data_IF_644053396575
#
_entry.id   IF_644053396575
#
_cell.length_a   1.000
_cell.length_b   1.000
_cell.length_c   1.000
_cell.angle_alpha   90.00
_cell.angle_beta   90.00
_cell.angle_gamma   90.00
#
_symmetry.space_group_name_H-M   'P 1'
#
loop_
_entity.id
_entity.type
_entity.pdbx_description
1 polymer ?
#
# COMPACT_ATOMS: atom_id res chain seq x y z
N UNK A 1 27.00 -26.19 27.43
CA UNK A 1 26.22 -25.44 27.86
C UNK A 1 26.15 -24.88 25.74
N UNK A 2 25.02 -24.98 25.44
CA UNK A 2 24.77 -24.23 24.31
C UNK A 2 24.30 -22.92 24.61
N UNK A 3 24.70 -21.91 23.96
CA UNK A 3 24.19 -20.57 23.40
C UNK A 3 23.35 -20.68 22.99
N UNK A 4 22.31 -19.79 22.96
CA UNK A 4 21.08 -19.39 22.07
C UNK A 4 22.03 -18.64 21.04
N UNK A 5 21.51 -19.14 19.90
CA UNK A 5 21.78 -18.93 18.42
C UNK A 5 21.02 -17.15 18.00
N UNK A 6 21.55 -15.96 17.72
CA UNK A 6 21.81 -15.19 17.57
C UNK A 6 20.26 -14.65 16.29
N UNK A 7 19.44 -14.70 16.84
CA UNK A 7 17.89 -14.93 15.64
C UNK A 7 17.38 -13.08 15.60
N UNK A 8 17.49 -12.83 16.70
CA UNK A 8 16.60 -10.84 16.84
C UNK A 8 17.62 -10.02 16.08
N UNK A 9 18.59 -10.41 15.56
CA UNK A 9 19.54 -9.26 14.64
C UNK A 9 19.17 -9.18 13.29
N UNK A 10 18.61 -10.40 12.58
CA UNK A 10 19.08 -10.69 11.20
C UNK A 10 17.46 -10.38 10.65
N UNK A 11 16.17 -10.05 11.40
CA UNK A 11 15.19 -9.41 11.02
C UNK A 11 15.23 -8.57 11.19
N UNK A 12 15.75 -7.77 11.95
CA UNK A 12 15.66 -5.58 11.87
C UNK A 12 16.47 -5.26 10.71
N UNK A 13 17.45 -6.41 10.42
CA UNK A 13 18.50 -5.86 8.90
C UNK A 13 17.76 -6.04 7.87
N UNK A 14 16.54 -7.09 7.32
CA UNK A 14 15.74 -7.40 6.50
C UNK A 14 14.97 -6.87 6.18
N UNK A 15 14.46 -6.17 7.18
CA UNK A 15 12.76 -5.51 7.53
C UNK A 15 13.53 -3.72 6.74
N UNK A 16 14.90 -2.89 7.27
CA UNK A 16 15.69 -2.05 6.91
C UNK A 16 15.97 -2.03 5.48
N UNK A 17 16.58 -3.39 4.91
CA UNK A 17 17.14 -3.48 3.22
C UNK A 17 15.74 -3.29 2.71
N UNK A 18 14.42 -3.81 2.88
CA UNK A 18 13.60 -3.66 2.32
C UNK A 18 12.76 -2.37 2.39
N UNK A 19 12.94 -1.53 3.17
CA UNK A 19 12.68 -0.25 2.79
C UNK A 19 13.19 0.74 2.06
N UNK A 20 14.77 0.32 1.35
CA UNK A 20 15.09 1.35 0.26
C UNK A 20 15.00 2.07 -0.68
N UNK A 21 13.59 1.27 -0.91
CA UNK A 21 12.59 1.77 -2.32
C UNK A 21 11.79 2.98 -1.89
N UNK A 22 12.03 4.27 -1.27
CA UNK A 22 11.44 5.68 -1.05
C UNK A 22 10.65 6.22 -1.79
N UNK A 23 9.25 6.57 -1.85
CA UNK A 23 8.57 7.32 -2.95
C UNK A 23 9.71 8.35 -3.70
N UNK A 24 9.57 8.70 -4.32
CA UNK A 24 10.78 9.74 -5.33
C UNK A 24 9.90 11.37 -5.03
N UNK A 25 11.26 12.43 -4.32
CA UNK A 25 10.80 13.78 -4.63
C UNK A 25 10.43 14.11 -5.73
N UNK A 26 9.36 14.83 -5.47
CA UNK A 26 8.59 15.73 -6.55
C UNK A 26 9.54 16.72 -6.97
N UNK A 27 10.08 16.77 -8.01
CA UNK A 27 10.70 17.70 -8.63
C UNK A 27 10.13 18.37 -9.85
N UNK A 28 9.97 19.60 -10.03
CA UNK A 28 9.35 20.81 -10.90
C UNK A 28 8.15 19.75 -11.00
N UNK A 29 7.37 19.97 -9.48
CA UNK A 29 5.42 19.25 -9.94
C UNK A 29 5.62 18.01 -10.62
N UNK A 30 7.01 17.18 -11.00
CA UNK A 30 6.87 16.11 -12.07
C UNK A 30 7.29 14.61 -11.35
N UNK A 31 7.00 13.45 -11.74
CA UNK A 31 6.81 12.19 -10.86
C UNK A 31 7.38 11.11 -11.78
N UNK A 32 8.83 10.81 -11.74
CA UNK A 32 9.06 9.84 -12.39
C UNK A 32 8.30 8.62 -12.50
N UNK A 33 7.66 8.25 -13.60
CA UNK A 33 6.79 6.75 -13.54
C UNK A 33 7.70 5.53 -13.19
N UNK A 34 8.56 5.44 -12.98
CA UNK A 34 9.58 4.59 -13.11
C UNK A 34 9.81 4.13 -11.67
N UNK A 35 9.91 5.35 -11.08
CA UNK A 35 10.29 5.72 -9.46
C UNK A 35 9.33 5.35 -8.59
N UNK A 36 8.55 5.93 -9.22
CA UNK A 36 6.86 5.75 -8.28
C UNK A 36 6.32 4.56 -8.53
N UNK A 37 6.45 4.11 -9.18
CA UNK A 37 5.64 2.45 -9.75
C UNK A 37 7.06 1.27 -8.69
N UNK A 38 8.49 1.92 -8.71
CA UNK A 38 9.05 0.61 -7.95
C UNK A 38 8.49 0.94 -6.37
N UNK A 39 8.48 2.21 -5.79
CA UNK A 39 8.13 2.79 -4.53
C UNK A 39 6.71 1.76 -4.31
N UNK A 40 5.59 2.22 -5.12
CA UNK A 40 4.56 1.37 -4.92
C UNK A 40 4.93 0.10 -4.87
N UNK A 41 5.45 -0.82 -5.22
CA UNK A 41 5.96 -2.22 -5.11
C UNK A 41 6.55 -2.61 -4.25
N UNK A 42 7.46 -1.58 -3.72
CA UNK A 42 7.83 -2.06 -2.24
C UNK A 42 7.42 -1.43 -1.09
N UNK A 43 5.98 -0.74 -1.14
CA UNK A 43 4.67 -0.63 -0.27
C UNK A 43 3.97 -1.64 -0.06
N UNK A 44 3.59 -2.71 -1.40
CA UNK A 44 2.82 -4.04 -1.34
C UNK A 44 3.86 -5.15 -0.59
N UNK A 45 5.26 -4.72 -0.88
CA UNK A 45 6.13 -6.29 0.26
C UNK A 45 5.75 -5.85 1.63
N UNK A 46 5.70 -4.39 1.87
CA UNK A 46 5.32 -3.84 3.49
C UNK A 46 4.39 -4.45 3.66
N UNK A 47 2.97 -4.20 3.29
CA UNK A 47 1.95 -4.55 3.86
C UNK A 47 1.57 -5.93 3.44
N UNK A 48 2.05 -7.15 3.29
CA UNK A 48 2.27 -8.36 2.76
C UNK A 48 2.51 -9.01 4.20
N UNK A 49 3.52 -8.30 4.64
CA UNK A 49 4.07 -9.01 6.15
C UNK A 49 3.03 -8.77 7.04
N UNK A 50 2.05 -7.93 7.40
CA UNK A 50 1.33 -7.02 7.95
C UNK A 50 0.08 -8.61 8.02
N UNK A 51 0.17 -9.05 7.13
CA UNK A 51 -1.03 -10.09 7.11
C UNK A 51 -2.14 -10.30 5.93
N UNK A 52 -3.11 -11.55 6.16
CA UNK A 52 -3.94 -11.64 4.82
C UNK A 52 -4.69 -10.56 5.14
N UNK A 53 -5.24 -9.35 6.09
CA UNK A 53 -6.34 -9.07 6.00
C UNK A 53 -6.11 -7.53 5.00
N UNK A 54 -4.46 -7.28 4.56
CA UNK A 54 -4.40 -6.43 3.34
C UNK A 54 -4.44 -6.78 2.53
N UNK A 55 -4.87 -8.38 1.97
CA UNK A 55 -5.11 -9.55 0.35
C UNK A 55 -6.10 -8.65 -0.30
N UNK A 56 -7.12 -7.78 -0.07
CA UNK A 56 -7.46 -6.95 -0.74
C UNK A 56 -7.03 -5.80 -1.55
N UNK A 57 -6.45 -4.89 -0.39
CA UNK A 57 -5.91 -3.74 -0.53
C UNK A 57 -4.32 -4.21 -1.53
N UNK A 58 -3.79 -5.28 -1.40
CA UNK A 58 -2.15 -5.73 -2.03
C UNK A 58 -3.19 -6.11 -3.61
N UNK A 59 -4.55 -6.62 -3.62
CA UNK A 59 -4.67 -6.87 -4.99
C UNK A 59 -5.08 -5.66 -5.48
N UNK A 60 -5.86 -4.92 -5.16
CA UNK A 60 -5.59 -3.27 -5.66
C UNK A 60 -4.79 -2.80 -5.97
N UNK A 61 -4.06 -2.43 -5.07
CA UNK A 61 -2.69 -1.87 -5.64
C UNK A 61 -2.01 -2.31 -6.61
N UNK A 62 -1.24 -3.58 -6.90
CA UNK A 62 -0.79 -4.50 -7.41
C UNK A 62 -1.33 -4.13 -8.86
N UNK A 63 -2.70 -4.66 -9.31
CA UNK A 63 -3.60 -4.18 -10.50
C UNK A 63 -3.25 -2.84 -10.73
N UNK A 64 -3.52 -1.89 -10.15
CA UNK A 64 -3.03 -0.63 -10.72
C UNK A 64 -1.80 0.00 -10.79
N UNK A 65 -0.92 -0.72 -10.24
CA UNK A 65 0.89 -0.43 -10.72
C UNK A 65 1.02 -1.30 -11.84
N UNK A 66 0.40 -2.74 -12.35
CA UNK A 66 0.33 -3.46 -13.50
C UNK A 66 -0.20 -2.55 -14.99
N UNK A 67 -1.13 -2.09 -14.60
CA UNK A 67 -2.26 -1.06 -15.57
C UNK A 67 -1.07 -0.41 -16.30
N UNK A 68 -0.57 0.63 -14.99
CA UNK A 68 0.45 1.87 -15.57
C UNK A 68 1.44 1.43 -15.93
N UNK A 69 2.59 0.36 -15.74
CA UNK A 69 3.05 -0.09 -16.13
C UNK A 69 3.21 -0.78 -17.78
N UNK A 70 2.00 -1.11 -17.57
CA UNK A 70 1.89 -1.76 -19.06
C UNK A 70 1.87 -0.56 -19.95
N UNK A 71 1.25 0.57 -19.68
CA UNK A 71 1.05 1.46 -20.33
C UNK A 71 2.34 2.26 -20.63
N UNK A 72 3.04 2.50 -19.33
CA UNK A 72 4.50 2.92 -19.32
C UNK A 72 5.39 2.28 -20.65
N UNK A 73 5.74 0.72 -20.88
CA UNK A 73 6.11 -0.11 -21.32
C UNK A 73 6.26 0.44 -23.28
N UNK A 74 4.74 0.70 -23.76
CA UNK A 74 4.33 1.18 -24.82
C UNK A 74 4.99 2.22 -25.45
N UNK A 75 5.45 3.41 -24.43
CA UNK A 75 5.92 4.05 -24.71
C UNK A 75 6.59 4.79 -23.77
N UNK A 76 8.48 4.51 -23.60
CA UNK A 76 9.00 4.93 -22.23
C UNK A 76 9.49 6.01 -21.86
N UNK A 77 9.45 7.09 -23.56
CA UNK A 77 9.64 8.73 -23.76
C UNK A 77 8.55 9.04 -23.06
N UNK A 78 7.66 8.74 -23.79
CA UNK A 78 6.18 9.97 -23.74
C UNK A 78 5.62 9.49 -22.21
N UNK A 79 5.75 8.82 -21.62
CA UNK A 79 5.67 7.99 -20.40
C UNK A 79 6.42 7.60 -19.32
N UNK A 80 7.53 8.79 -19.55
CA UNK A 80 8.50 8.96 -18.28
C UNK A 80 8.14 9.72 -16.93
N UNK A 81 6.65 10.32 -17.18
CA UNK A 81 6.84 11.15 -16.54
C UNK A 81 4.99 10.72 -16.04
N UNK A 82 4.64 10.99 -14.74
CA UNK A 82 3.29 10.15 -14.55
C UNK A 82 2.39 11.28 -15.43
N UNK A 83 2.26 12.77 -14.99
CA UNK A 83 1.30 13.75 -15.01
C UNK A 83 1.40 13.47 -16.96
N UNK A 84 2.52 13.23 -17.37
CA UNK A 84 2.42 13.65 -18.78
C UNK A 84 1.95 11.90 -19.51
N UNK A 85 1.78 10.97 -19.07
CA UNK A 85 1.04 9.70 -19.36
C UNK A 85 -0.34 9.90 -18.94
N UNK A 86 -0.60 10.19 -17.94
CA UNK A 86 -2.42 11.06 -17.85
C UNK A 86 -2.97 12.09 -18.77
N UNK A 87 -2.20 13.25 -19.16
CA UNK A 87 -2.35 14.30 -20.03
C UNK A 87 -2.48 13.59 -21.51
N UNK A 88 -1.37 12.78 -21.97
CA UNK A 88 -1.29 12.03 -23.78
C UNK A 88 -2.68 11.42 -23.38
N UNK A 89 -2.80 10.29 -22.12
CA UNK A 89 -4.15 9.16 -22.13
C UNK A 89 -5.66 10.26 -22.62
N UNK A 90 -5.72 11.41 -21.55
CA UNK A 90 -7.08 12.12 -21.81
C UNK A 90 -7.01 12.60 -22.90
N UNK A 91 -5.84 12.58 -23.95
CA UNK A 91 -5.90 13.68 -24.97
C UNK A 91 -6.00 13.06 -26.62
N UNK A 92 -5.65 11.94 -26.26
CA UNK A 92 -5.75 10.98 -27.51
C UNK A 92 -6.61 9.67 -27.58
N UNK A 93 -6.95 9.58 -26.29
CA UNK A 93 -8.10 7.94 -26.24
C UNK A 93 -9.18 8.33 -25.70
N UNK A 94 -9.93 7.07 -25.87
CA UNK A 94 -11.77 7.44 -25.34
C UNK A 94 -11.62 6.20 -23.88
N UNK A 95 -10.90 5.46 -23.83
CA UNK A 95 -10.59 4.52 -22.60
C UNK A 95 -9.57 4.88 -21.87
N UNK A 96 -9.58 5.44 -20.29
CA UNK A 96 -8.78 6.46 -19.39
C UNK A 96 -8.22 5.35 -18.49
N UNK A 97 -7.67 4.33 -19.44
CA UNK A 97 -6.98 3.33 -18.16
C UNK A 97 -5.94 3.61 -16.92
N UNK A 98 -4.72 4.16 -17.95
CA UNK A 98 -3.66 4.43 -16.77
C UNK A 98 -4.70 5.85 -15.72
N UNK A 99 -5.31 6.82 -16.01
CA UNK A 99 -5.87 7.67 -15.24
C UNK A 99 -6.90 6.75 -14.41
N UNK A 100 -6.98 5.98 -14.50
CA UNK A 100 -8.12 5.17 -13.81
C UNK A 100 -7.39 4.56 -13.03
N UNK A 101 -6.33 3.80 -13.16
CA UNK A 101 -5.12 3.14 -12.58
C UNK A 101 -4.49 4.13 -11.20
N UNK A 102 -4.16 5.18 -11.94
CA UNK A 102 -3.35 6.69 -11.05
C UNK A 102 -4.03 7.09 -10.00
N UNK A 103 -5.69 7.00 -10.48
CA UNK A 103 -6.57 7.55 -9.20
C UNK A 103 -6.91 6.52 -7.97
N UNK A 104 -7.04 5.13 -8.77
CA UNK A 104 -7.18 4.23 -7.29
C UNK A 104 -6.12 3.61 -7.11
N UNK A 105 -4.86 3.71 -7.51
CA UNK A 105 -3.88 3.38 -6.82
C UNK A 105 -3.31 4.76 -5.75
N UNK A 106 -3.65 5.90 -6.07
CA UNK A 106 -3.75 6.95 -5.10
C UNK A 106 -4.30 6.97 -3.79
N UNK A 107 -5.61 6.41 -3.95
CA UNK A 107 -6.46 6.24 -2.82
C UNK A 107 -6.25 5.33 -2.42
N UNK A 108 -5.55 4.01 -3.11
CA UNK A 108 -4.89 2.91 -2.12
C UNK A 108 -3.80 3.42 -0.67
N UNK A 109 -3.18 4.37 -1.93
CA UNK A 109 -1.58 4.91 -1.40
C UNK A 109 -2.29 5.49 0.11
N UNK A 110 -3.17 6.23 -0.35
CA UNK A 110 -3.78 7.31 1.01
C UNK A 110 -4.45 6.54 2.12
N UNK A 111 -4.78 5.59 1.80
CA UNK A 111 -5.46 4.75 3.09
C UNK A 111 -4.14 4.03 3.49
N UNK A 112 -3.25 4.14 3.28
CA UNK A 112 -1.87 2.92 3.70
C UNK A 112 -1.39 4.11 4.10
N UNK A 113 -1.76 5.03 4.02
CA UNK A 113 -0.87 6.41 4.65
C UNK A 113 -1.34 6.61 5.97
N UNK A 114 -3.05 6.90 5.97
CA UNK A 114 -4.10 6.88 7.17
C UNK A 114 -3.90 5.63 8.35
N UNK A 115 -3.56 4.61 7.55
CA UNK A 115 -3.07 3.35 8.50
C UNK A 115 -1.99 3.74 9.38
N UNK A 116 -1.07 3.67 8.92
CA UNK A 116 0.04 4.41 9.87
C UNK A 116 0.19 5.19 10.26
N UNK A 117 -0.26 6.37 10.04
CA UNK A 117 -0.30 7.77 10.98
C UNK A 117 -1.48 7.64 12.18
N UNK A 118 -2.10 6.67 11.87
CA UNK A 118 -3.13 6.19 12.91
C UNK A 118 -2.25 5.21 14.02
N UNK A 119 -2.00 4.41 13.53
CA UNK A 119 -1.11 3.77 14.32
C UNK A 119 0.82 3.93 14.91
N UNK A 120 0.69 5.18 14.45
CA UNK A 120 2.47 6.24 14.80
C UNK A 120 1.69 7.11 15.78
N UNK A 121 0.49 7.56 15.76
CA UNK A 121 -0.52 8.29 16.51
C UNK A 121 -0.82 8.06 18.31
N UNK A 122 -1.63 6.61 17.85
CA UNK A 122 -1.57 5.67 18.96
C UNK A 122 -0.47 5.55 20.01
N UNK A 123 0.46 5.22 19.45
CA UNK A 123 1.93 5.08 19.75
C UNK A 123 2.52 5.85 20.62
N UNK A 124 1.92 7.14 20.73
CA UNK A 124 2.29 8.06 21.46
C UNK A 124 1.53 8.08 22.62
N UNK A 125 0.22 7.29 22.99
CA UNK A 125 -0.92 7.57 23.70
C UNK A 125 -0.11 6.60 25.32
N UNK A 126 -0.96 7.18 25.74
CA UNK A 126 -0.32 6.26 27.54
C UNK A 126 -1.09 4.58 27.66
N UNK A 127 -1.55 4.29 26.61
CA UNK A 127 -2.38 3.22 26.51
C UNK A 127 -2.92 2.96 25.16
N UNK A 128 -1.41 2.96 24.12
CA UNK A 128 -2.12 1.87 23.12
C UNK A 128 -2.40 0.81 22.85
N UNK A 129 -3.17 0.69 21.60
CA UNK A 129 -4.12 -0.70 21.26
C UNK A 129 -3.04 -1.45 20.28
N UNK A 130 -3.82 -2.94 20.31
CA UNK A 130 -2.79 -3.42 19.27
C UNK A 130 -4.12 -4.10 17.99
N UNK A 131 -5.16 -3.71 18.33
CA UNK A 131 -6.04 -3.11 17.46
C UNK A 131 -6.11 -3.10 15.94
N UNK A 132 -5.00 -3.78 15.09
CA UNK A 132 -4.53 -3.29 13.50
C UNK A 132 -5.94 -2.84 12.85
N UNK A 133 -6.98 -4.10 13.41
CA UNK A 133 -8.11 -4.39 12.53
C UNK A 133 -8.85 -2.81 12.14
N UNK A 134 -9.00 -2.54 14.13
CA UNK A 134 -9.70 -0.80 13.51
C UNK A 134 -8.97 0.29 13.18
N UNK A 135 -8.12 0.49 13.06
CA UNK A 135 -7.18 1.43 12.06
C UNK A 135 -7.36 1.48 10.46
N UNK A 136 -7.26 -0.27 10.49
CA UNK A 136 -7.60 -0.46 8.85
C UNK A 136 -9.08 0.25 8.40
N UNK A 137 -9.88 -0.23 9.03
CA UNK A 137 -11.58 -0.24 9.26
C UNK A 137 -11.85 1.70 8.90
N UNK A 138 -11.05 2.11 9.52
CA UNK A 138 -10.96 3.91 9.72
C UNK A 138 -10.48 4.30 8.56
N UNK A 139 -9.05 3.92 8.14
CA UNK A 139 -8.85 4.44 6.87
C UNK A 139 -9.48 4.02 5.84
N UNK A 140 -9.82 3.03 5.70
CA UNK A 140 -10.85 2.45 4.70
C UNK A 140 -11.85 3.39 4.32
N UNK A 141 -12.46 3.69 5.49
CA UNK A 141 -13.40 4.51 5.36
C UNK A 141 -13.19 6.10 5.11
N UNK A 142 -12.27 6.45 5.14
CA UNK A 142 -12.02 7.61 4.70
C UNK A 142 -11.32 7.48 3.53
N UNK A 143 -10.56 6.47 2.90
CA UNK A 143 -9.63 6.58 1.30
C UNK A 143 -10.23 6.13 0.54
N UNK A 144 -11.01 5.29 0.74
CA UNK A 144 -11.85 3.85 -0.28
C UNK A 144 -13.07 3.89 -0.46
N UNK A 145 -13.84 4.32 0.78
CA UNK A 145 -15.31 3.66 0.96
C UNK A 145 -16.36 4.46 0.40
N UNK A 146 -15.42 5.89 -0.02
CA UNK A 146 -16.72 7.05 -0.57
C UNK A 146 -16.51 6.50 -2.35
N UNK A 147 -15.71 5.64 -2.93
CA UNK A 147 -15.64 5.61 -3.98
C UNK A 147 -16.24 3.89 -4.28
N UNK A 148 -15.86 3.70 -3.12
CA UNK A 148 -16.71 1.66 -3.69
C UNK A 148 -18.23 1.58 -3.88
N UNK A 149 -18.70 1.24 -4.81
CA UNK A 149 -19.93 0.57 -4.77
C UNK A 149 -20.67 -0.50 -3.85
N UNK A 150 -21.41 -0.88 -3.67
CA UNK A 150 -22.09 -1.58 -2.34
C UNK A 150 -21.10 -3.04 -2.31
N UNK A 151 -21.37 -3.75 -3.09
CA UNK A 151 -20.27 -4.66 -3.21
C UNK A 151 -18.42 -4.94 -2.55
N UNK A 152 -18.55 -4.20 -3.36
CA UNK A 152 -17.02 -4.00 -2.64
C UNK A 152 -17.15 -3.60 -1.27
N UNK A 153 -17.80 -3.03 -0.97
CA UNK A 153 -18.00 -2.12 0.71
C UNK A 153 -18.32 -3.66 1.54
N UNK A 154 -19.20 -4.58 0.75
CA UNK A 154 -19.78 -6.16 1.90
C UNK A 154 -17.89 -7.19 1.93
N UNK A 155 -17.46 -6.83 0.80
CA UNK A 155 -16.02 -7.37 0.16
C UNK A 155 -14.87 -7.73 1.59
N UNK A 156 -15.20 -5.80 1.84
CA UNK A 156 -14.05 -5.16 2.76
C UNK A 156 -14.46 -5.55 4.00
N UNK A 157 -15.23 -5.72 4.46
CA UNK A 157 -16.01 -6.17 5.95
C UNK A 157 -15.60 -7.20 6.32
N UNK A 158 -15.87 -8.43 5.30
CA UNK A 158 -16.48 -9.77 5.50
C UNK A 158 -14.54 -10.14 5.80
N UNK A 159 -13.35 -9.81 4.69
CA UNK A 159 -12.10 -9.53 5.31
C UNK A 159 -12.03 -9.14 5.86
N UNK A 160 -12.15 -8.09 6.80
CA UNK A 160 -11.57 -7.56 7.83
C UNK A 160 -12.15 -7.99 9.54
N UNK A 161 -13.27 -8.48 9.39
CA UNK A 161 -14.34 -9.50 10.25
C UNK A 161 -13.42 -11.32 10.45
N UNK A 162 -13.68 -11.59 9.40
CA UNK A 162 -13.23 -13.00 9.41
C UNK A 162 -11.65 -12.95 9.78
N UNK A 163 -10.72 -11.91 9.71
CA UNK A 163 -8.90 -12.13 10.30
C UNK A 163 -9.05 -11.24 11.73
N UNK A 164 -9.98 -10.37 12.40
CA UNK A 164 -10.03 -10.03 13.39
C UNK A 164 -10.21 -10.83 14.38
N UNK A 165 -10.78 -11.98 14.54
CA UNK A 165 -10.35 -13.40 15.48
C UNK A 165 -8.99 -13.18 15.90
N UNK A 166 -7.84 -12.41 14.83
CA UNK A 166 -6.46 -13.06 15.64
C UNK A 166 -5.77 -11.89 16.16
N UNK A 167 -5.94 -11.40 18.06
CA UNK A 167 -5.35 -10.71 18.90
C UNK A 167 -3.93 -11.09 18.28
N UNK A 168 -2.73 -10.38 19.16
CA UNK A 168 -1.50 -10.74 18.65
C UNK A 168 -0.91 -11.84 19.12
N UNK A 169 -1.90 -12.46 19.59
CA UNK A 169 -0.94 -13.69 20.39
C UNK A 169 0.06 -14.70 19.41
N UNK A 170 0.12 -14.28 18.12
CA UNK A 170 0.98 -14.93 17.20
C UNK A 170 2.06 -14.32 17.32
N UNK A 171 2.32 -13.07 17.42
CA UNK A 171 3.49 -12.53 17.60
C UNK A 171 3.94 -12.33 19.08
N UNK A 172 3.80 -12.85 19.76
CA UNK A 172 4.82 -13.28 21.37
C UNK A 172 5.19 -14.77 21.09
N UNK A 173 5.54 -15.76 19.74
CA UNK A 173 5.58 -16.82 20.22
C UNK A 173 7.08 -16.53 19.13
N UNK A 174 7.51 -15.70 18.83
CA UNK A 174 8.94 -15.60 18.01
C UNK A 174 9.46 -14.44 19.08
N UNK A 175 9.86 -15.35 20.26
CA UNK A 175 11.13 -14.71 21.74
C UNK A 175 10.90 -15.99 22.01
#
# INVERSE_FOLDING_TARGET
MLSPSSSANDDEDVFTYQIEVLFPNITEDKIRTVEFLDAARGLVRIIEKLGKVFAPVKYDIQGNIDKLASRHVKDKEKNAILQDMILIEKNTETKLIATDALTWLTRALHMILLFFEQIVEDSKTATPTEDLVAFLKKAYKEALQPYHGWMAQQLFDVTSFAHGSYTFATFTNIY
#
